data_IF_784211953316
#
_entry.id   IF_784211953316
#
_cell.length_a   1.000
_cell.length_b   1.000
_cell.length_c   1.000
_cell.angle_alpha   90.00
_cell.angle_beta   90.00
_cell.angle_gamma   90.00
#
_symmetry.space_group_name_H-M   'P 1'
#
loop_
_entity.id
_entity.type
_entity.pdbx_description
1 polymer ?
#
# COMPACT_ATOMS: atom_id res chain seq x y z
N UNK A 1 6.27 24.03 41.03
CA UNK A 1 7.01 23.74 39.99
C UNK A 1 5.21 22.22 39.59
N UNK A 2 4.89 22.88 37.95
CA UNK A 2 4.10 22.30 37.46
C UNK A 2 4.53 22.98 35.72
N UNK A 3 5.37 22.12 35.45
CA UNK A 3 5.64 21.90 34.18
C UNK A 3 4.32 21.19 33.19
N UNK A 4 3.52 22.03 32.81
CA UNK A 4 1.96 21.82 31.94
C UNK A 4 2.86 21.11 30.20
N UNK A 5 3.07 20.05 30.25
CA UNK A 5 3.40 19.79 29.18
C UNK A 5 2.02 19.88 28.24
N UNK A 6 2.17 20.73 27.35
CA UNK A 6 1.39 20.84 26.04
C UNK A 6 1.99 20.31 24.68
N UNK A 7 1.38 18.93 24.84
CA UNK A 7 1.95 18.40 23.60
C UNK A 7 0.83 18.05 22.56
N UNK A 8 -0.04 18.99 22.29
CA UNK A 8 -1.24 19.08 21.62
C UNK A 8 -1.65 19.91 20.86
N UNK A 9 0.01 19.75 19.90
CA UNK A 9 -0.53 20.66 18.49
C UNK A 9 -1.60 19.65 17.41
N UNK A 10 -1.72 20.54 16.84
CA UNK A 10 -3.10 20.53 15.72
C UNK A 10 -2.82 19.06 14.54
N UNK A 11 -3.33 17.75 15.36
CA UNK A 11 -3.38 16.68 14.57
C UNK A 11 -3.49 16.82 13.23
N UNK A 12 -2.11 16.81 12.16
CA UNK A 12 -1.84 17.12 10.72
C UNK A 12 -3.17 16.11 9.81
N UNK A 13 -3.86 16.83 9.59
CA UNK A 13 -4.95 16.26 8.67
C UNK A 13 -4.23 15.24 7.40
N UNK A 14 -4.31 14.03 7.72
CA UNK A 14 -3.69 13.04 6.76
C UNK A 14 -4.52 13.26 4.95
N UNK A 15 -3.54 13.31 3.86
CA UNK A 15 -3.47 13.31 2.59
C UNK A 15 -4.00 11.89 2.03
N UNK A 16 -4.52 11.89 0.97
CA UNK A 16 -4.20 10.87 -0.31
C UNK A 16 -2.72 10.36 -0.73
N UNK A 17 -1.85 12.02 -0.73
CA UNK A 17 -0.51 12.60 -1.03
C UNK A 17 0.11 12.03 0.04
N UNK A 18 -0.19 11.19 1.50
CA UNK A 18 0.68 11.28 2.60
C UNK A 18 0.59 9.19 2.38
N UNK A 19 0.18 8.67 1.81
CA UNK A 19 -0.11 7.36 1.91
C UNK A 19 -0.01 6.45 0.40
N UNK A 20 0.45 5.02 0.62
CA UNK A 20 0.95 4.17 -0.52
C UNK A 20 0.09 3.10 -0.16
N UNK A 21 -0.11 2.21 -1.19
CA UNK A 21 -0.73 0.94 -1.29
C UNK A 21 0.32 -0.26 -1.05
N UNK A 22 0.00 -1.16 -0.33
CA UNK A 22 1.02 -2.54 -0.43
C UNK A 22 0.20 -3.26 -1.66
N UNK A 23 1.72 -3.30 -2.28
CA UNK A 23 1.19 -4.37 -3.18
C UNK A 23 0.57 -6.10 -3.63
N UNK A 24 0.88 -6.20 -1.93
CA UNK A 24 0.93 -7.82 -1.66
C UNK A 24 -0.65 -7.63 -0.74
N UNK A 25 -1.01 -6.71 -0.13
CA UNK A 25 -2.41 -7.48 0.70
C UNK A 25 -3.75 -6.09 0.16
N UNK A 26 -2.84 -5.09 -0.43
CA UNK A 26 -3.73 -3.41 -0.84
C UNK A 26 -3.77 -2.88 0.19
N UNK A 27 -3.41 -2.82 1.25
CA UNK A 27 -3.92 -2.06 2.54
C UNK A 27 -3.02 -0.40 2.01
N UNK A 28 -3.85 0.47 2.96
CA UNK A 28 -3.07 1.62 2.53
C UNK A 28 -2.02 2.28 3.44
N UNK A 29 -1.09 2.31 3.67
CA UNK A 29 -0.24 2.13 4.42
C UNK A 29 0.36 4.09 4.29
N UNK A 30 0.52 4.50 5.36
CA UNK A 30 1.89 6.10 5.51
C UNK A 30 2.90 5.81 4.64
N UNK A 31 3.34 6.67 4.05
CA UNK A 31 4.35 7.21 3.00
C UNK A 31 5.87 6.45 4.03
N UNK A 32 5.73 7.15 5.23
CA UNK A 32 6.75 6.49 6.52
C UNK A 32 7.20 5.31 6.80
N UNK A 33 6.40 4.21 6.33
CA UNK A 33 6.16 3.25 6.71
C UNK A 33 7.05 2.33 5.86
N UNK A 34 8.27 1.73 6.17
CA UNK A 34 9.19 0.95 5.44
C UNK A 34 8.31 -0.08 4.96
N UNK A 35 7.94 -0.99 6.05
CA UNK A 35 6.87 -2.55 5.99
C UNK A 35 5.49 -1.83 5.74
N UNK A 36 4.89 -2.78 4.92
CA UNK A 36 2.87 -2.89 5.35
C UNK A 36 2.79 -3.02 6.92
N UNK A 37 2.34 -1.92 7.41
CA UNK A 37 1.34 -1.87 8.61
C UNK A 37 -0.04 -3.30 9.05
N UNK A 38 -0.20 -3.75 7.82
CA UNK A 38 -0.96 -5.08 7.70
C UNK A 38 -0.42 -6.63 7.96
N UNK A 39 0.60 -6.84 6.43
CA UNK A 39 1.12 -7.69 6.23
C UNK A 39 2.04 -8.15 6.53
N UNK A 40 3.22 -6.93 6.78
CA UNK A 40 4.59 -7.03 7.35
C UNK A 40 5.65 -7.16 6.12
N UNK A 41 4.75 -6.90 4.85
CA UNK A 41 5.41 -6.85 3.65
C UNK A 41 6.38 -5.98 3.53
N UNK A 42 7.81 -5.91 3.17
CA UNK A 42 8.71 -5.35 2.73
C UNK A 42 8.93 -4.87 0.95
N UNK A 43 9.14 -3.75 0.68
CA UNK A 43 9.37 -3.43 -1.39
C UNK A 43 8.88 -2.65 -1.71
N UNK A 44 8.27 -2.58 -3.25
CA UNK A 44 8.09 -1.42 -3.71
C UNK A 44 6.57 -0.90 -3.51
N UNK A 45 5.82 -0.39 -2.94
CA UNK A 45 4.69 -0.45 -2.67
C UNK A 45 4.20 0.79 -4.24
N UNK A 46 2.82 0.59 -4.50
CA UNK A 46 1.93 0.78 -5.06
C UNK A 46 1.59 2.49 -5.00
N UNK A 47 1.69 3.32 -6.00
CA UNK A 47 1.19 4.93 -5.67
C UNK A 47 0.31 5.07 -7.07
N UNK A 48 -0.40 4.45 -7.79
CA UNK A 48 -1.45 5.07 -8.81
C UNK A 48 -2.38 5.68 -8.08
N UNK A 49 -2.71 7.41 -8.49
CA UNK A 49 -3.46 7.91 -8.10
C UNK A 49 -4.87 7.39 -7.79
N UNK A 50 -5.65 6.25 -8.81
CA UNK A 50 -6.64 6.26 -8.83
C UNK A 50 -6.66 4.97 -8.07
N UNK A 51 -5.77 4.36 -7.76
CA UNK A 51 -6.15 3.41 -6.86
C UNK A 51 -5.94 3.66 -5.30
N UNK A 52 -5.11 4.73 -4.90
CA UNK A 52 -5.16 5.53 -3.71
C UNK A 52 -6.50 6.04 -3.54
N UNK A 53 -7.00 6.71 -4.23
CA UNK A 53 -8.61 7.90 -4.60
C UNK A 53 -9.77 6.07 -3.65
N UNK A 54 -9.55 5.12 -4.30
CA UNK A 54 -10.48 4.12 -4.22
C UNK A 54 -10.26 3.44 -3.07
N UNK A 55 -9.01 3.18 -2.71
CA UNK A 55 -8.72 2.71 -1.17
C UNK A 55 -9.29 3.68 0.08
N UNK A 56 -8.81 5.05 -0.14
CA UNK A 56 -9.46 5.82 0.37
C UNK A 56 -10.49 6.15 0.91
N UNK A 57 -11.08 6.27 -0.43
CA UNK A 57 -13.03 6.46 0.07
C UNK A 57 -13.31 4.91 0.15
N UNK A 58 -12.94 3.56 0.21
CA UNK A 58 -13.28 3.03 1.67
C UNK A 58 -13.14 2.62 2.82
N UNK A 59 -12.37 3.78 2.68
CA UNK A 59 -11.76 4.01 4.36
C UNK A 59 -12.39 5.14 5.42
N UNK A 60 -12.82 5.98 4.45
CA UNK A 60 -13.70 7.00 4.88
C UNK A 60 -15.49 6.10 4.70
N UNK A 61 -15.50 5.53 4.29
CA UNK A 61 -16.64 4.78 4.18
C UNK A 61 -17.01 4.09 5.85
N UNK A 62 -15.87 3.49 6.17
CA UNK A 62 -15.82 2.66 7.44
C UNK A 62 -15.35 3.56 8.32
N UNK A 63 -14.81 4.59 8.08
CA UNK A 63 -14.16 6.27 9.21
C UNK A 63 -14.79 6.94 8.86
N UNK A 64 -15.44 7.80 10.06
CA UNK A 64 -15.83 9.15 9.91
C UNK A 64 -14.74 10.10 9.75
N UNK A 65 -13.67 9.87 10.18
CA UNK A 65 -12.32 10.54 9.73
C UNK A 65 -11.26 9.42 10.04
N UNK A 66 -10.44 9.63 8.60
CA UNK A 66 -8.96 8.66 8.44
C UNK A 66 -7.99 9.32 9.16
N UNK A 67 -7.36 8.93 10.70
CA UNK A 67 -6.72 8.91 11.87
C UNK A 67 -5.18 8.33 10.53
N UNK A 68 -4.18 8.80 11.41
CA UNK A 68 -2.61 8.40 10.90
C UNK A 68 -2.84 6.71 11.64
N UNK A 69 -3.97 6.38 12.91
CA UNK A 69 -3.29 5.15 13.37
C UNK A 69 -4.02 4.02 12.65
N UNK A 70 -4.79 4.48 11.17
CA UNK A 70 -5.59 3.19 10.45
C UNK A 70 -4.82 2.84 9.18
N UNK A 71 -3.65 3.97 9.41
CA UNK A 71 -2.91 4.04 7.83
C UNK A 71 -1.25 3.69 8.38
N UNK A 72 -1.02 3.01 9.88
CA UNK A 72 0.20 2.88 10.57
C UNK A 72 1.01 3.67 10.84
N UNK A 73 1.05 4.85 11.21
CA UNK A 73 1.89 5.68 11.29
C UNK A 73 2.59 5.21 12.95
N UNK A 74 2.01 5.08 13.67
CA UNK A 74 2.69 4.20 14.87
C UNK A 74 2.05 3.06 14.99
N UNK A 75 2.89 2.22 14.22
CA UNK A 75 3.02 1.15 15.10
C UNK A 75 3.83 1.13 16.02
N UNK A 76 2.84 1.20 17.54
CA UNK A 76 4.13 0.97 19.06
C UNK A 76 5.21 -0.33 18.50
N UNK A 77 5.79 -0.21 19.15
CA UNK A 77 7.07 -1.56 19.27
C UNK A 77 6.06 -2.45 19.82
N UNK A 78 6.04 -3.58 19.35
CA UNK A 78 5.06 -4.50 20.53
C UNK A 78 6.37 -4.75 21.44
N UNK A 79 6.35 -4.29 22.48
CA UNK A 79 6.81 -4.57 23.87
C UNK A 79 6.35 -5.71 24.16
N UNK A 80 7.23 -6.63 24.27
CA UNK A 80 6.60 -8.31 24.77
C UNK A 80 6.13 -7.83 26.14
N UNK A 81 5.81 -8.95 26.99
CA UNK A 81 5.48 -8.82 28.23
C UNK A 81 6.18 -8.60 29.06
N UNK A 82 7.69 -8.18 29.00
CA UNK A 82 9.01 -8.05 29.43
C UNK A 82 9.79 -6.74 28.85
N UNK A 83 9.12 -6.12 28.01
CA UNK A 83 9.67 -5.03 27.44
C UNK A 83 11.34 -5.36 26.31
N UNK A 84 11.14 -6.80 26.14
CA UNK A 84 11.94 -7.24 25.25
C UNK A 84 11.61 -6.64 23.75
N UNK A 85 12.27 -6.47 22.79
CA UNK A 85 12.02 -6.27 21.23
C UNK A 85 11.64 -7.67 20.63
N UNK A 86 10.35 -8.26 20.72
CA UNK A 86 10.70 -9.35 20.13
C UNK A 86 10.73 -9.92 18.49
N UNK A 87 11.72 -10.39 17.89
CA UNK A 87 12.04 -10.37 16.50
C UNK A 87 10.82 -10.96 15.89
N UNK A 88 10.46 -10.63 14.72
CA UNK A 88 9.04 -10.61 13.64
C UNK A 88 8.78 -12.28 13.42
N UNK A 89 7.92 -12.64 13.71
CA UNK A 89 7.41 -14.45 13.41
C UNK A 89 7.57 -14.63 12.39
N UNK A 90 8.27 -15.43 10.97
CA UNK A 90 7.90 -15.70 9.95
C UNK A 90 6.08 -15.89 9.61
N UNK A 91 5.88 -15.17 8.45
CA UNK A 91 4.37 -15.41 8.42
C UNK A 91 3.80 -16.81 7.91
N UNK A 92 2.90 -17.45 8.78
CA UNK A 92 2.73 -18.72 8.69
C UNK A 92 2.69 -19.46 7.12
N UNK A 93 3.01 -20.62 7.05
CA UNK A 93 3.17 -20.95 5.21
C UNK A 93 2.38 -20.87 4.50
N UNK A 94 0.88 -21.09 4.66
CA UNK A 94 -0.57 -20.78 4.22
C UNK A 94 -0.09 -19.45 3.73
N UNK A 95 -0.20 -18.13 4.33
CA UNK A 95 -0.26 -16.96 3.93
C UNK A 95 0.49 -16.77 2.97
N UNK A 96 1.79 -17.51 3.07
CA UNK A 96 2.96 -17.55 1.82
C UNK A 96 2.69 -17.89 0.42
N UNK A 97 2.16 -19.19 0.88
CA UNK A 97 1.19 -19.47 -0.19
C UNK A 97 -0.17 -18.66 -1.50
N UNK A 98 -0.74 -18.15 -0.40
CA UNK A 98 -1.71 -17.52 -1.03
C UNK A 98 -1.05 -15.96 -1.82
N UNK A 99 -0.16 -15.58 -0.91
CA UNK A 99 0.49 -14.39 -1.57
C UNK A 99 1.22 -14.42 -3.17
N UNK A 100 2.06 -15.75 -3.00
CA UNK A 100 2.60 -16.23 -4.17
C UNK A 100 1.57 -16.27 -5.29
N UNK A 101 0.51 -16.77 -4.99
CA UNK A 101 -0.50 -17.69 -6.02
C UNK A 101 -1.12 -16.41 -6.40
N UNK A 102 -0.80 -15.01 -5.37
CA UNK A 102 -2.11 -13.99 -5.97
C UNK A 102 -0.75 -12.81 -6.68
N UNK A 103 0.30 -13.29 -6.51
CA UNK A 103 1.38 -12.70 -7.64
C UNK A 103 1.58 -13.01 -8.98
N UNK A 104 0.81 -14.52 -8.81
CA UNK A 104 1.05 -15.07 -10.55
C UNK A 104 -0.32 -15.03 -10.94
N UNK A 105 -1.19 -14.14 -10.67
CA UNK A 105 -2.89 -13.93 -10.71
C UNK A 105 -2.60 -12.35 -11.33
N UNK A 106 -1.62 -11.47 -10.58
CA UNK A 106 -1.36 -10.45 -10.97
C UNK A 106 -0.69 -10.22 -12.38
N UNK A 107 0.41 -10.71 -12.09
CA UNK A 107 1.49 -11.30 -13.10
C UNK A 107 0.66 -11.22 -14.56
N UNK A 108 0.04 -12.05 -14.41
CA UNK A 108 -1.10 -12.68 -15.61
C UNK A 108 -1.90 -11.42 -16.18
N UNK A 109 -2.51 -10.66 -14.89
CA UNK A 109 -3.41 -9.12 -15.27
C UNK A 109 -2.50 -8.46 -16.32
N UNK A 110 -1.56 -8.08 -15.75
CA UNK A 110 -0.82 -6.87 -16.11
C UNK A 110 -0.33 -7.02 -17.86
N UNK A 111 0.11 -8.48 -18.05
CA UNK A 111 0.45 -9.11 -18.99
C UNK A 111 -0.25 -8.89 -19.71
N UNK A 112 -1.90 -9.31 -19.83
CA UNK A 112 -3.09 -9.10 -20.31
C UNK A 112 -3.19 -7.27 -20.27
N UNK A 113 -3.16 -6.54 -19.90
CA UNK A 113 -3.18 -5.52 -20.33
C UNK A 113 -2.13 -4.87 -20.99
N UNK A 114 -0.95 -5.30 -20.72
CA UNK A 114 0.20 -4.74 -21.52
C UNK A 114 -0.27 -4.93 -23.49
N UNK A 115 -0.69 -6.30 -23.28
CA UNK A 115 -0.90 -6.85 -24.26
C UNK A 115 -2.26 -6.07 -25.19
N UNK A 116 -3.16 -5.52 -24.47
CA UNK A 116 -3.79 -4.62 -24.81
C UNK A 116 -3.18 -3.53 -25.44
N UNK A 117 -2.74 -2.57 -24.53
CA UNK A 117 -2.01 -1.70 -25.23
C UNK A 117 -1.09 -1.83 -26.81
N UNK A 118 -0.09 -3.10 -26.13
CA UNK A 118 0.06 -3.22 -27.63
C UNK A 118 -0.99 -3.44 -28.95
N UNK A 119 -1.85 -4.22 -28.88
CA UNK A 119 -2.87 -4.20 -29.88
C UNK A 119 -3.50 -2.95 -30.06
N UNK A 120 -3.57 -2.32 -29.24
CA UNK A 120 -4.50 -0.90 -29.63
C UNK A 120 -3.21 0.33 -29.96
N UNK A 121 -1.92 0.14 -29.89
CA UNK A 121 -0.94 0.91 -30.62
C UNK A 121 -0.92 0.40 -31.96
N UNK A 122 -0.75 -0.74 -32.18
CA UNK A 122 -0.69 -1.87 -33.65
C UNK A 122 -1.65 -1.06 -34.64
N UNK A 123 -3.13 -0.61 -34.01
CA UNK A 123 -4.02 -0.44 -34.40
C UNK A 123 -4.18 1.23 -35.00
N UNK A 124 -3.71 1.84 -34.18
CA UNK A 124 -3.49 3.16 -34.11
C UNK A 124 -1.98 3.68 -35.01
N UNK A 125 -1.23 2.55 -34.64
CA UNK A 125 -0.24 3.06 -36.01
C UNK A 125 -0.08 1.47 -36.94
N UNK A 126 -1.26 1.37 -37.73
CA UNK A 126 -0.90 0.63 -38.92
C UNK A 126 0.56 0.83 -39.42
N UNK A 127 1.23 -0.13 -39.91
CA UNK A 127 2.94 -0.16 -40.81
C UNK A 127 2.60 0.83 -41.90
N UNK A 128 2.04 2.21 -42.20
CA UNK A 128 2.07 2.39 -43.17
C UNK A 128 3.10 2.45 -44.11
N UNK A 129 3.89 1.59 -44.75
CA UNK A 129 4.25 1.89 -46.09
C UNK A 129 5.43 3.00 -46.01
N UNK A 130 6.88 2.67 -45.41
CA UNK A 130 7.67 3.31 -46.06
C UNK A 130 7.65 2.28 -47.43
N UNK A 131 7.46 2.83 -48.82
CA UNK A 131 7.68 2.62 -50.16
C UNK A 131 8.94 3.32 -50.28
N UNK A 132 9.61 2.44 -51.64
CA UNK A 132 10.80 2.91 -51.86
C UNK A 132 11.92 2.07 -51.74
#
# INVERSE_FOLDING_TARGET
MSMLWNTGGPARQLTEKDVKICSLCGALNHMKNSDCFTCGWQGVFERDPAMIHLAWQRLYDQFERVEPRHIGMHRPAPMGDFGVVSPRRPMPAFAARISNWWRRIMAERDERAAQREAKLRAQHFPPNELGV
#
